data_IF_386828408729
#
_entry.id   IF_386828408729
#
_cell.length_a   1.000
_cell.length_b   1.000
_cell.length_c   1.000
_cell.angle_alpha   90.00
_cell.angle_beta   90.00
_cell.angle_gamma   90.00
#
_symmetry.space_group_name_H-M   'P 1'
#
loop_
_entity.id
_entity.type
_entity.pdbx_description
1 polymer ?
#
# COMPACT_ATOMS: atom_id res chain seq x y z
N UNK A 1 -2.74 -12.73 7.02
CA UNK A 1 -3.87 -12.88 6.36
C UNK A 1 -4.79 -13.58 7.26
N UNK A 2 -6.18 -13.11 6.79
CA UNK A 2 -7.49 -14.10 7.21
C UNK A 2 -7.20 -15.81 7.24
N UNK A 3 -7.40 -16.44 7.93
CA UNK A 3 -7.66 -17.92 7.98
C UNK A 3 -8.63 -18.41 6.76
N UNK A 4 -9.48 -17.87 6.77
CA UNK A 4 -10.74 -18.15 5.47
C UNK A 4 -10.87 -17.00 4.99
N UNK A 5 -11.93 -17.02 3.77
CA UNK A 5 -12.69 -16.08 3.09
C UNK A 5 -14.28 -15.90 3.48
N UNK A 6 -15.19 -16.54 4.21
CA UNK A 6 -15.94 -17.20 4.74
C UNK A 6 -17.69 -15.60 4.53
N UNK A 7 -16.35 -14.80 5.22
CA UNK A 7 -17.80 -13.48 5.19
C UNK A 7 -17.27 -12.49 4.37
N UNK A 8 -16.31 -12.99 3.42
CA UNK A 8 -16.03 -12.03 2.21
C UNK A 8 -16.55 -12.37 1.27
N UNK A 9 -16.75 -13.92 1.17
CA UNK A 9 -17.53 -14.47 0.08
C UNK A 9 -18.52 -14.39 -0.01
N UNK A 10 -19.36 -13.94 0.64
CA UNK A 10 -21.24 -13.77 1.06
C UNK A 10 -21.40 -12.76 0.40
N UNK A 11 -20.19 -11.72 0.39
CA UNK A 11 -21.16 -10.09 0.12
C UNK A 11 -19.87 -9.34 -1.14
N UNK A 12 -18.63 -10.68 -1.86
CA UNK A 12 -17.97 -9.88 -2.38
C UNK A 12 -17.89 -10.97 -3.74
N UNK A 13 -17.56 -10.53 -4.72
CA UNK A 13 -18.39 -11.26 -6.09
C UNK A 13 -17.33 -12.25 -6.22
N UNK A 14 -16.70 -13.90 -6.74
CA UNK A 14 -16.10 -14.67 -6.88
C UNK A 14 -15.07 -13.85 -7.55
N UNK A 15 -15.06 -13.26 -8.19
CA UNK A 15 -13.61 -12.75 -9.45
C UNK A 15 -12.90 -11.72 -8.75
N UNK A 16 -13.20 -11.56 -7.26
CA UNK A 16 -12.69 -10.38 -6.57
C UNK A 16 -11.10 -10.92 -6.07
N UNK A 17 -9.98 -10.26 -5.99
CA UNK A 17 -8.99 -10.84 -5.59
C UNK A 17 -8.51 -11.27 -4.61
N UNK A 18 -8.16 -12.03 -4.26
CA UNK A 18 -7.88 -12.53 -2.74
C UNK A 18 -7.47 -11.20 -2.04
N UNK A 19 -6.61 -10.92 -2.33
CA UNK A 19 -6.14 -9.39 -1.31
C UNK A 19 -7.72 -8.41 -1.40
N UNK A 20 -8.60 -8.28 -2.32
CA UNK A 20 -9.73 -7.62 -1.72
C UNK A 20 -10.40 -8.21 -0.75
N UNK A 21 -10.44 -9.46 -1.02
CA UNK A 21 -11.17 -10.49 -0.50
C UNK A 21 -10.59 -10.33 1.40
N UNK A 22 -9.68 -10.26 1.29
CA UNK A 22 -8.62 -10.44 2.89
C UNK A 22 -8.87 -9.08 3.41
N UNK A 23 -8.95 -7.77 2.61
CA UNK A 23 -9.16 -6.85 3.39
C UNK A 23 -10.70 -6.59 4.00
N UNK A 24 -11.70 -7.01 2.60
CA UNK A 24 -13.49 -6.96 3.36
C UNK A 24 -13.23 -8.08 4.39
N UNK A 25 -12.63 -9.56 4.60
CA UNK A 25 -13.20 -9.91 5.63
C UNK A 25 -12.01 -9.71 6.96
N UNK A 26 -10.94 -8.63 6.74
CA UNK A 26 -10.46 -8.50 7.98
C UNK A 26 -11.55 -7.23 8.43
N UNK A 27 -12.19 -6.36 8.13
CA UNK A 27 -12.83 -5.21 8.25
C UNK A 27 -14.31 -6.09 8.89
N UNK A 28 -14.87 -7.01 8.12
CA UNK A 28 -16.17 -7.38 8.65
C UNK A 28 -15.98 -8.48 10.03
N UNK A 29 -14.71 -8.82 10.56
CA UNK A 29 -13.83 -9.84 11.34
C UNK A 29 -14.19 -8.86 12.54
N UNK A 30 -14.10 -7.31 12.13
CA UNK A 30 -13.56 -5.97 13.22
C UNK A 30 -12.33 -5.81 13.54
N UNK A 31 -11.70 -6.40 12.46
CA UNK A 31 -9.95 -6.35 12.86
C UNK A 31 -9.20 -5.09 12.51
N UNK A 32 -9.78 -4.58 11.50
CA UNK A 32 -9.54 -3.37 10.95
C UNK A 32 -10.39 -2.64 10.76
N UNK A 33 -10.85 -1.48 11.47
CA UNK A 33 -11.18 -0.23 11.94
C UNK A 33 -10.96 1.10 10.98
N UNK A 34 -10.37 1.29 10.58
CA UNK A 34 -9.62 2.64 9.78
C UNK A 34 -8.79 2.10 8.63
N UNK A 35 -9.51 2.57 7.28
CA UNK A 35 -8.92 1.83 6.40
C UNK A 35 -8.77 3.29 5.41
N UNK A 36 -7.67 3.00 4.51
CA UNK A 36 -7.23 4.14 3.91
C UNK A 36 -6.84 2.95 2.61
N UNK A 37 -7.70 2.74 1.40
CA UNK A 37 -7.68 2.38 0.20
C UNK A 37 -6.56 3.06 -0.96
N UNK A 38 -5.68 2.54 -1.87
CA UNK A 38 -5.37 3.21 -3.02
C UNK A 38 -6.30 2.69 -4.05
N UNK A 39 -6.48 3.99 -4.75
CA UNK A 39 -7.41 3.80 -6.28
C UNK A 39 -6.30 3.00 -7.14
N UNK A 40 -5.43 1.81 -6.94
CA UNK A 40 -4.61 1.70 -8.05
C UNK A 40 -4.59 -0.16 -8.77
N UNK A 41 -5.95 -0.19 -8.76
CA UNK A 41 -6.81 -1.27 -9.53
C UNK A 41 -8.62 -1.13 -9.47
N UNK A 42 -8.98 -1.69 -10.60
CA UNK A 42 -10.52 -1.72 -10.39
C UNK A 42 -11.08 -2.45 -8.92
N UNK A 43 -10.42 -3.17 -8.42
CA UNK A 43 -10.53 -4.11 -7.56
C UNK A 43 -10.71 -3.50 -6.08
N UNK A 44 -9.96 -2.35 -6.32
CA UNK A 44 -9.62 -1.53 -4.83
C UNK A 44 -11.25 -0.88 -4.96
N UNK A 45 -11.55 -0.14 -6.05
CA UNK A 45 -12.80 0.44 -5.79
C UNK A 45 -13.71 -0.07 -5.48
N UNK A 46 -13.62 -1.50 -6.02
CA UNK A 46 -14.58 -2.03 -5.84
C UNK A 46 -15.00 -2.86 -3.90
N UNK A 47 -13.84 -3.14 -3.70
CA UNK A 47 -13.33 -3.17 -1.74
C UNK A 47 -14.18 -2.01 -1.28
N UNK A 48 -13.61 -0.80 -2.11
CA UNK A 48 -14.06 0.72 -0.82
C UNK A 48 -15.65 0.71 -0.86
N UNK A 49 -16.33 0.54 -2.23
CA UNK A 49 -17.62 0.57 -2.41
C UNK A 49 -18.07 -0.56 -0.86
N UNK A 50 -17.91 -2.28 -1.52
CA UNK A 50 -18.48 -2.90 -0.62
C UNK A 50 -18.09 -2.38 0.82
N UNK A 51 -17.19 -2.32 1.74
CA UNK A 51 -16.47 -1.65 2.55
C UNK A 51 -17.31 -0.43 2.98
N UNK A 52 -17.80 0.45 2.37
CA UNK A 52 -18.40 1.27 2.62
C UNK A 52 -19.86 1.38 2.99
N UNK A 53 -20.30 0.30 2.10
CA UNK A 53 -21.89 -0.43 2.26
C UNK A 53 -21.83 -1.63 3.73
N UNK A 54 -21.13 -1.67 4.69
CA UNK A 54 -20.76 -2.81 5.73
C UNK A 54 -21.13 -1.73 6.77
N UNK A 55 -20.86 -0.63 6.55
CA UNK A 55 -20.60 0.25 7.60
C UNK A 55 -19.75 -0.33 8.94
N UNK A 56 -19.00 -0.99 8.52
CA UNK A 56 -18.14 -1.29 10.07
C UNK A 56 -16.89 -0.76 9.77
N UNK A 57 -16.38 0.09 9.02
CA UNK A 57 -15.82 0.98 9.35
C UNK A 57 -15.65 2.69 9.47
N UNK A 58 -14.70 2.62 10.35
CA UNK A 58 -14.95 4.30 11.26
C UNK A 58 -14.62 5.26 10.65
N UNK A 59 -13.18 4.92 9.92
CA UNK A 59 -12.69 5.91 8.81
C UNK A 59 -12.06 4.74 7.41
N UNK A 60 -13.03 5.50 6.33
CA UNK A 60 -12.97 5.21 5.30
C UNK A 60 -12.21 6.03 4.46
N UNK A 61 -11.45 6.16 3.78
CA UNK A 61 -10.93 7.12 2.55
C UNK A 61 -10.15 6.64 1.40
N UNK A 62 -10.32 6.37 0.28
CA UNK A 62 -9.75 6.73 -1.61
C UNK A 62 -8.82 7.56 -1.46
N UNK A 63 -7.56 7.19 -1.12
CA UNK A 63 -6.21 7.68 -1.95
C UNK A 63 -6.09 7.53 -3.40
N UNK A 64 -6.18 9.07 -4.45
CA UNK A 64 -5.98 8.46 -5.51
C UNK A 64 -4.34 8.67 -5.96
N UNK A 65 -3.22 7.99 -6.76
CA UNK A 65 -2.53 7.94 -7.04
C UNK A 65 -2.17 8.57 -8.08
N UNK A 66 -0.72 9.12 -8.56
CA UNK A 66 -0.76 9.71 -9.57
C UNK A 66 -0.27 8.73 -10.70
N UNK A 67 -1.07 8.74 -11.76
CA UNK A 67 -0.75 8.03 -13.27
C UNK A 67 0.35 8.27 -14.03
N UNK A 68 1.11 9.15 -14.36
CA UNK A 68 2.06 9.66 -14.63
C UNK A 68 2.76 10.47 -14.03
N UNK A 69 4.20 10.64 -14.19
CA UNK A 69 5.45 11.15 -13.79
C UNK A 69 5.80 12.36 -14.23
N UNK A 70 4.69 13.21 -14.28
CA UNK A 70 4.40 14.70 -14.62
C UNK A 70 4.59 15.62 -13.51
N UNK A 71 4.37 17.33 -13.73
CA UNK A 71 4.45 18.21 -12.99
C UNK A 71 2.82 18.65 -12.35
N UNK A 72 1.99 18.51 -13.17
CA UNK A 72 0.04 18.35 -13.27
C UNK A 72 0.23 17.28 -12.37
N UNK A 73 0.22 15.76 -12.60
CA UNK A 73 0.09 14.71 -11.67
C UNK A 73 1.14 14.99 -10.15
N UNK A 74 1.88 15.30 -9.95
CA UNK A 74 2.68 15.46 -8.48
C UNK A 74 1.48 16.88 -8.13
N UNK A 75 1.13 17.66 -8.42
CA UNK A 75 0.26 19.00 -8.32
C UNK A 75 -1.34 18.08 -7.75
N UNK A 76 -1.74 17.06 -8.44
CA UNK A 76 -2.91 17.11 -7.99
C UNK A 76 -2.39 15.56 -6.98
N UNK A 77 -1.91 15.17 -7.17
CA UNK A 77 -1.40 13.79 -5.81
C UNK A 77 -1.24 14.73 -4.69
N UNK A 78 -0.01 15.90 -4.92
CA UNK A 78 0.13 16.62 -3.19
C UNK A 78 -1.85 17.42 -2.75
N UNK A 79 -2.30 17.50 -3.76
CA UNK A 79 -3.78 17.82 -3.51
C UNK A 79 -4.62 16.95 -2.42
N UNK A 80 -4.09 15.63 -2.89
CA UNK A 80 -4.96 14.29 -2.56
C UNK A 80 -4.28 13.74 -1.27
N UNK A 81 -3.46 13.89 -1.20
CA UNK A 81 -2.64 14.01 0.34
C UNK A 81 -3.19 15.48 1.36
N UNK A 82 -3.03 16.49 0.90
CA UNK A 82 -3.69 17.02 1.76
C UNK A 82 -5.08 17.02 2.15
N UNK A 83 -5.90 16.54 0.90
CA UNK A 83 -7.65 16.35 1.66
C UNK A 83 -7.56 15.03 2.28
N UNK A 84 -6.73 14.21 2.46
CA UNK A 84 -6.60 12.82 2.91
C UNK A 84 -6.44 13.37 4.54
N UNK A 85 -5.21 14.02 4.61
CA UNK A 85 -4.70 14.80 6.16
C UNK A 85 -5.95 15.51 6.59
N UNK A 86 -6.92 16.29 6.01
CA UNK A 86 -7.50 17.24 6.31
C UNK A 86 -8.69 16.09 7.34
N UNK A 87 -9.17 15.67 6.21
CA UNK A 87 -10.21 13.98 6.15
C UNK A 87 -10.17 13.36 7.59
N UNK A 88 -8.32 13.15 8.00
CA UNK A 88 -7.97 12.28 9.00
C UNK A 88 -8.00 12.77 10.38
N UNK A 89 -7.44 14.66 10.11
CA UNK A 89 -7.49 15.20 11.58
C UNK A 89 -9.06 15.82 12.32
N UNK A 90 -10.40 15.86 10.90
CA UNK A 90 -11.52 15.79 11.59
C UNK A 90 -11.93 14.81 12.10
N UNK A 91 -11.70 13.69 11.46
CA UNK A 91 -12.06 12.07 12.24
C UNK A 91 -11.47 11.93 13.58
N UNK A 92 -10.12 12.15 13.38
CA UNK A 92 -9.36 12.09 14.55
C UNK A 92 -9.24 12.92 15.80
N UNK A 93 -9.85 14.27 15.27
CA UNK A 93 -9.54 15.17 16.60
C UNK A 93 -7.94 15.62 16.62
N UNK A 94 -7.31 15.19 15.83
CA UNK A 94 -5.82 15.72 16.42
C UNK A 94 -5.33 16.29 14.79
N UNK A 95 -4.36 17.52 15.01
CA UNK A 95 -3.32 17.60 14.05
C UNK A 95 -2.16 17.54 13.89
N UNK A 96 -1.46 17.40 12.54
CA UNK A 96 -0.83 16.92 11.79
C UNK A 96 0.60 17.21 12.38
N UNK A 97 1.13 16.22 12.86
CA UNK A 97 2.87 16.78 13.62
C UNK A 97 3.77 16.48 12.57
N UNK A 98 4.37 17.47 11.92
CA UNK A 98 5.18 17.29 10.90
C UNK A 98 6.38 16.67 11.91
N UNK A 99 6.96 16.97 12.89
CA UNK A 99 7.86 16.48 13.88
C UNK A 99 8.16 15.06 13.28
N UNK A 100 6.79 14.41 13.85
CA UNK A 100 6.86 13.15 14.47
C UNK A 100 6.24 12.54 13.17
N UNK A 101 5.99 13.15 12.07
CA UNK A 101 5.87 12.41 10.64
C UNK A 101 7.50 12.22 10.13
N UNK A 102 8.02 13.54 10.42
CA UNK A 102 9.66 12.91 9.58
C UNK A 102 10.20 12.21 10.37
N UNK A 103 10.30 12.15 11.96
CA UNK A 103 10.81 11.04 12.80
C UNK A 103 10.41 9.39 12.30
N UNK A 104 9.40 9.75 12.36
CA UNK A 104 8.33 8.05 11.30
C UNK A 104 9.39 7.46 10.17
N UNK A 105 9.36 8.48 9.22
CA UNK A 105 10.22 8.74 7.80
C UNK A 105 11.40 8.42 7.90
N UNK A 106 12.24 9.05 8.49
CA UNK A 106 13.75 8.94 8.88
C UNK A 106 13.77 7.32 9.38
N UNK A 107 13.10 6.66 10.22
CA UNK A 107 13.32 5.14 10.87
C UNK A 107 13.05 4.49 9.51
N UNK A 108 12.13 5.01 8.62
CA UNK A 108 11.89 3.61 7.80
C UNK A 108 13.30 4.05 6.36
N UNK A 109 13.40 4.89 6.04
CA UNK A 109 14.77 5.02 4.96
C UNK A 109 16.33 4.77 5.61
N UNK A 110 16.68 4.07 7.04
CA UNK A 110 18.01 3.86 7.07
C UNK A 110 18.27 2.50 6.69
N UNK A 111 18.65 1.64 5.76
CA UNK A 111 19.59 1.46 5.59
C UNK A 111 20.22 1.17 3.69
N UNK A 112 20.88 1.51 3.25
CA UNK A 112 22.05 1.81 1.81
C UNK A 112 22.74 0.39 2.23
N UNK A 113 21.92 -0.95 2.11
CA UNK A 113 22.62 -2.07 1.59
C UNK A 113 22.05 -2.44 0.74
N UNK A 114 23.11 -3.34 0.06
CA UNK A 114 22.98 -4.00 -1.45
C UNK A 114 21.45 -4.70 -1.39
N UNK A 115 19.87 -4.93 -2.04
CA UNK A 115 18.91 -5.38 -1.75
C UNK A 115 18.92 -5.53 -3.20
N UNK A 116 17.59 -6.78 -3.57
CA UNK A 116 17.00 -7.03 -4.37
C UNK A 116 15.43 -6.29 -4.77
N UNK A 117 15.44 -5.47 -5.34
CA UNK A 117 14.01 -4.79 -5.17
C UNK A 117 12.94 -5.79 -6.23
N UNK A 118 12.04 -5.91 -5.36
CA UNK A 118 11.04 -6.61 -6.76
C UNK A 118 9.93 -5.63 -6.94
N UNK A 119 9.39 -5.56 -8.16
CA UNK A 119 8.61 -4.67 -8.77
C UNK A 119 7.51 -5.59 -8.84
N UNK A 120 6.32 -4.89 -9.60
CA UNK A 120 4.72 -5.33 -9.76
C UNK A 120 3.64 -4.97 -8.81
N UNK A 121 2.34 -5.69 -9.46
CA UNK A 121 0.83 -5.63 -8.74
C UNK A 121 1.41 -5.66 -7.67
N UNK A 122 1.69 -7.08 -7.54
CA UNK A 122 2.02 -8.00 -6.30
C UNK A 122 2.95 -8.72 -6.03
N UNK A 123 3.30 -9.15 -4.60
CA UNK A 123 4.32 -10.08 -4.63
C UNK A 123 4.16 -10.54 -3.23
N UNK A 124 4.29 -11.74 -3.28
CA UNK A 124 4.17 -13.04 -2.33
C UNK A 124 4.57 -13.04 -1.51
N UNK A 125 4.73 -12.76 0.18
CA UNK A 125 5.89 -12.63 1.10
C UNK A 125 6.75 -14.19 1.34
N UNK A 126 5.88 -15.21 0.34
CA UNK A 126 6.73 -16.63 0.33
C UNK A 126 7.79 -16.08 -0.58
N UNK A 127 7.59 -15.58 -2.39
CA UNK A 127 8.50 -15.25 -3.20
C UNK A 127 9.57 -14.56 -2.30
N UNK A 128 9.35 -13.50 -1.57
CA UNK A 128 10.15 -12.48 -1.09
C UNK A 128 10.78 -13.36 0.16
N UNK A 129 10.66 -14.40 0.75
CA UNK A 129 11.16 -15.43 1.56
C UNK A 129 12.09 -16.52 0.67
N UNK A 130 11.37 -16.83 -0.50
CA UNK A 130 12.47 -18.14 -0.78
C UNK A 130 13.69 -17.02 -1.65
N UNK A 131 13.72 -15.65 -2.37
CA UNK A 131 14.81 -14.84 -2.95
C UNK A 131 15.63 -14.92 -1.67
N UNK A 132 15.14 -14.78 -0.87
CA UNK A 132 16.20 -14.21 0.78
C UNK A 132 16.86 -15.25 1.23
N UNK A 133 16.21 -16.19 1.26
CA UNK A 133 17.16 -17.83 1.67
C UNK A 133 17.63 -18.28 0.84
N UNK A 134 17.44 -18.54 -0.64
CA UNK A 134 18.72 -18.64 -1.36
C UNK A 134 19.51 -17.49 -1.85
N UNK A 135 19.28 -16.42 -2.11
CA UNK A 135 20.74 -15.80 -2.46
C UNK A 135 21.10 -14.60 -1.26
N UNK A 136 20.87 -15.24 0.01
CA UNK A 136 21.09 -14.63 1.45
C UNK A 136 21.58 -12.85 1.03
N UNK A 137 20.55 -12.14 0.24
CA UNK A 137 20.80 -11.07 0.11
C UNK A 137 19.19 -10.05 0.78
N UNK A 138 18.86 -9.02 1.05
CA UNK A 138 18.25 -8.22 1.50
C UNK A 138 17.03 -8.40 0.17
N UNK A 139 15.71 -8.10 0.77
CA UNK A 139 14.71 -8.04 -0.42
C UNK A 139 13.31 -7.06 0.07
N UNK A 140 13.52 -6.27 -0.83
CA UNK A 140 12.89 -5.13 -0.85
C UNK A 140 11.73 -5.60 -1.60
N UNK A 141 10.53 -6.01 -1.13
CA UNK A 141 8.84 -5.20 -1.52
C UNK A 141 8.83 -4.20 -2.23
N UNK A 142 8.94 -3.58 -3.78
CA UNK A 142 8.57 -2.20 -4.38
C UNK A 142 7.28 -1.97 -4.85
N UNK A 143 6.49 -3.17 -4.73
CA UNK A 143 4.79 -3.54 -4.99
C UNK A 143 3.99 -2.37 -4.24
N UNK A 144 2.69 -2.43 -5.34
CA UNK A 144 1.53 -1.44 -4.50
C UNK A 144 0.65 -2.03 -3.30
N UNK A 145 1.86 -3.33 -2.75
CA UNK A 145 1.05 -3.37 -1.83
C UNK A 145 2.16 -4.08 -0.62
N UNK A 146 3.66 -3.87 -1.65
CA UNK A 146 4.73 -3.43 -0.24
C UNK A 146 4.87 -2.82 0.84
N UNK A 147 3.91 -1.92 0.97
CA UNK A 147 3.59 -0.91 2.07
C UNK A 147 4.80 0.61 1.37
N UNK A 148 5.38 0.08 1.08
CA UNK A 148 6.28 1.28 0.43
C UNK A 148 5.95 2.34 -0.28
N UNK A 149 6.28 3.82 -0.53
CA UNK A 149 6.55 5.34 -0.48
C UNK A 149 6.74 4.88 -2.46
N UNK A 150 5.98 4.62 -3.29
CA UNK A 150 5.81 5.25 -4.70
C UNK A 150 6.77 6.41 -4.81
N UNK A 151 6.90 6.76 -4.40
CA UNK A 151 7.74 8.53 -4.26
C UNK A 151 9.48 7.96 -4.10
N UNK A 152 10.06 7.01 -3.30
CA UNK A 152 11.22 6.52 -3.15
C UNK A 152 11.89 5.61 -4.68
N UNK A 153 10.99 5.10 -5.13
CA UNK A 153 11.14 4.58 -6.64
C UNK A 153 12.01 4.85 -7.63
N UNK A 154 11.52 6.27 -8.12
CA UNK A 154 12.66 6.70 -9.32
C UNK A 154 14.20 7.16 -8.25
N UNK A 155 13.56 7.68 -7.39
CA UNK A 155 15.43 7.66 -6.53
C UNK A 155 15.99 6.54 -6.13
N UNK A 156 15.55 4.92 -5.96
CA UNK A 156 16.01 3.82 -5.57
C UNK A 156 16.54 3.35 -6.90
N UNK A 157 15.55 3.55 -7.85
CA UNK A 157 16.14 3.17 -9.55
C UNK A 157 17.07 4.09 -10.33
N UNK A 158 16.95 5.09 -9.56
CA UNK A 158 18.20 6.16 -10.47
C UNK A 158 19.60 5.61 -9.99
N UNK A 159 19.40 5.41 -8.45
CA UNK A 159 20.63 5.43 -7.84
C UNK A 159 21.24 3.18 -7.66
N UNK A 160 20.87 3.05 -8.60
CA UNK A 160 20.88 1.37 -9.10
C UNK A 160 22.32 1.51 -9.31
N UNK A 161 23.40 1.07 -8.81
CA UNK A 161 24.59 0.79 -9.02
C UNK A 161 24.80 -0.87 -8.95
N UNK A 162 25.62 -1.26 -9.78
CA UNK A 162 26.05 -2.36 -10.53
C UNK A 162 25.80 -3.83 -9.46
N UNK A 163 25.59 -3.55 -7.97
CA UNK A 163 25.14 -4.58 -7.33
C UNK A 163 24.17 -4.78 -7.11
N UNK A 164 22.56 -3.92 -7.57
CA UNK A 164 21.64 -4.14 -7.22
C UNK A 164 20.71 -4.86 -8.19
N UNK A 165 19.92 -5.72 -7.81
CA UNK A 165 19.16 -6.35 -8.92
C UNK A 165 17.80 -6.03 -8.93
N UNK A 166 16.84 -5.81 -10.15
CA UNK A 166 15.66 -5.28 -9.97
C UNK A 166 14.80 -6.15 -10.60
N UNK A 167 14.03 -6.99 -9.73
CA UNK A 167 13.05 -8.23 -10.22
C UNK A 167 12.14 -7.36 -10.60
N UNK A 168 11.45 -7.27 -11.81
CA UNK A 168 10.34 -7.15 -12.28
C UNK A 168 9.23 -8.32 -12.27
N UNK A 169 7.88 -8.16 -11.64
CA UNK A 169 6.81 -9.38 -11.83
C UNK A 169 5.86 -8.32 -12.40
N UNK A 170 4.91 -8.86 -13.46
CA UNK A 170 3.66 -8.67 -13.80
C UNK A 170 2.48 -9.54 -13.66
#
# INVERSE_FOLDING_TARGET
>A
MPENFELSDQIAHANLCGFGKSVIQAVLEGKVEQLILVNCCDSMRRVYDIVKNTGKCNFLYMLDLPHEDNECEKVKFAGSIQRLKEAYEKYSGKKFDRTLFLKAFAKTSASRTSYIGVLGVRVSGILEKMIRDNLHMDVRNLTCTGGRNLAVLPEEMQEMEEDRLLLAYA
#
